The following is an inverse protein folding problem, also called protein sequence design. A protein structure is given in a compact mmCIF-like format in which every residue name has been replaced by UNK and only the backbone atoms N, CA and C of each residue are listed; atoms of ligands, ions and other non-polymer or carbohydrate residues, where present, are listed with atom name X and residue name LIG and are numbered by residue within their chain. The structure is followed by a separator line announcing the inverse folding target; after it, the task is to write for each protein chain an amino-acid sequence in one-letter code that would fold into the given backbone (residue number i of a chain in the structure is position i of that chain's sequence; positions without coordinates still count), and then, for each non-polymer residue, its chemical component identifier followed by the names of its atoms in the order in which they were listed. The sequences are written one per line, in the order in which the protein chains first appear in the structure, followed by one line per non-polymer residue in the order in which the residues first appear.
data_IF_737672876931
#
_entry.id   IF_737672876931
#
_cell.length_a   1.000
_cell.length_b   1.000
_cell.length_c   1.000
_cell.angle_alpha   90.00
_cell.angle_beta   90.00
_cell.angle_gamma   90.00
#
_symmetry.space_group_name_H-M   'P 1'
#
loop_
_entity.id
_entity.type
_entity.pdbx_description
1 polymer ?
#
# COMPACT_ATOMS: atom_id res chain seq x y z
N UNK A 1 27.62 0.40 5.43
CA UNK A 1 27.27 1.90 5.78
C UNK A 1 26.80 2.24 4.53
N UNK A 2 25.55 2.91 3.60
CA UNK A 2 25.93 3.02 2.47
C UNK A 2 26.32 4.52 2.42
N UNK A 3 26.59 5.03 0.88
CA UNK A 3 27.30 6.06 0.97
C UNK A 3 26.73 6.96 -0.38
N UNK A 4 26.32 6.48 -1.26
CA UNK A 4 25.91 6.95 -2.17
C UNK A 4 24.61 6.16 -3.07
N UNK A 5 23.86 6.23 -3.72
CA UNK A 5 23.16 5.66 -4.17
C UNK A 5 22.93 6.14 -5.77
N UNK A 6 22.91 5.42 -6.58
CA UNK A 6 22.90 5.69 -8.37
C UNK A 6 21.41 5.90 -8.70
N UNK A 7 20.51 6.30 -9.43
CA UNK A 7 18.98 6.20 -9.75
C UNK A 7 19.06 6.46 -11.49
N UNK A 8 18.51 5.89 -12.46
CA UNK A 8 18.04 6.04 -13.72
C UNK A 8 17.16 6.27 -13.73
N UNK A 9 16.50 7.53 -14.53
CA UNK A 9 15.77 7.91 -14.84
C UNK A 9 15.40 8.13 -16.46
N UNK A 10 14.36 7.22 -17.11
CA UNK A 10 13.88 7.39 -18.56
C UNK A 10 14.39 9.07 -18.89
N UNK A 11 14.41 8.93 -20.15
CA UNK A 11 13.89 10.51 -20.82
C UNK A 11 12.85 10.41 -21.34
N UNK A 12 12.50 8.89 -22.09
CA UNK A 12 11.03 8.74 -22.29
C UNK A 12 10.61 8.27 -20.89
N UNK A 13 9.86 9.39 -21.18
CA UNK A 13 8.77 8.76 -19.33
C UNK A 13 7.65 8.09 -20.09
N UNK A 14 7.36 7.22 -19.01
CA UNK A 14 6.15 6.57 -19.27
C UNK A 14 4.91 6.64 -17.62
N UNK A 15 3.95 7.31 -17.76
CA UNK A 15 3.18 7.17 -16.29
C UNK A 15 2.97 5.77 -15.83
N UNK A 16 3.20 5.34 -14.26
CA UNK A 16 3.05 4.71 -14.13
C UNK A 16 1.46 5.16 -12.77
N UNK A 17 0.20 4.31 -13.57
CA UNK A 17 -0.99 4.38 -13.03
C UNK A 17 -1.98 3.82 -12.20
N UNK A 18 -1.34 2.28 -12.25
CA UNK A 18 -2.06 1.07 -11.81
C UNK A 18 -2.89 1.29 -10.61
N UNK A 19 -2.47 2.62 -9.66
CA UNK A 19 -2.57 2.29 -8.54
C UNK A 19 -3.63 3.72 -7.78
N UNK A 20 -4.82 2.98 -7.46
CA UNK A 20 -5.87 3.80 -6.91
C UNK A 20 -6.26 4.70 -7.77
N UNK A 21 -6.76 5.99 -7.20
CA UNK A 21 -7.18 7.20 -7.60
C UNK A 21 -6.55 7.58 -9.13
N UNK A 22 -4.91 7.16 -9.02
CA UNK A 22 -4.28 7.16 -10.35
C UNK A 22 -4.88 6.92 -11.90
N UNK A 23 -5.63 5.46 -11.35
CA UNK A 23 -5.88 5.17 -12.90
C UNK A 23 -6.97 5.44 -13.56
N UNK A 24 -7.27 7.18 -12.65
CA UNK A 24 -8.55 7.89 -13.28
C UNK A 24 -7.83 9.09 -14.02
N UNK A 25 -5.92 8.82 -14.58
CA UNK A 25 -5.41 9.73 -15.10
C UNK A 25 -5.51 9.15 -16.67
N UNK A 26 -5.76 10.36 -18.00
CA UNK A 26 -5.51 9.46 -18.87
C UNK A 26 -3.38 9.42 -19.27
N UNK A 27 -3.23 8.61 -20.13
CA UNK A 27 -2.20 8.70 -19.89
C UNK A 27 -1.26 9.37 -20.81
N UNK A 28 -2.01 9.73 -22.05
CA UNK A 28 -1.70 10.83 -22.96
C UNK A 28 -1.57 12.13 -22.52
N UNK A 29 -2.14 12.35 -21.47
CA UNK A 29 -2.25 13.74 -20.51
C UNK A 29 -1.49 14.50 -19.42
N UNK A 30 -1.61 13.29 -18.76
CA UNK A 30 -1.07 13.60 -17.18
C UNK A 30 0.64 13.61 -17.68
N UNK A 31 0.53 14.74 -16.38
CA UNK A 31 2.41 14.82 -16.41
C UNK A 31 2.48 14.56 -14.82
N UNK A 32 4.30 13.99 -15.15
CA UNK A 32 4.92 14.02 -13.75
C UNK A 32 4.48 14.67 -12.60
N UNK A 33 4.21 16.13 -12.55
CA UNK A 33 3.88 16.74 -11.54
C UNK A 33 2.27 16.48 -10.96
N UNK A 34 1.40 16.24 -11.95
CA UNK A 34 0.21 15.50 -11.43
C UNK A 34 0.46 14.33 -10.47
N UNK A 35 1.08 13.44 -11.09
CA UNK A 35 1.22 12.07 -10.11
C UNK A 35 1.51 12.07 -8.81
N UNK A 36 2.63 12.98 -9.00
CA UNK A 36 3.66 13.55 -7.47
C UNK A 36 2.43 14.31 -6.88
N UNK A 37 1.45 15.21 -6.91
CA UNK A 37 0.35 15.95 -6.02
C UNK A 37 -0.64 14.50 -5.79
N UNK A 38 -1.15 13.89 -6.81
CA UNK A 38 -1.88 12.80 -6.13
C UNK A 38 -1.44 11.90 -5.33
N UNK A 39 -0.29 11.64 -5.19
CA UNK A 39 0.91 10.62 -4.43
C UNK A 39 0.90 11.26 -3.02
N UNK A 40 1.27 12.56 -3.02
CA UNK A 40 1.37 13.12 -1.98
C UNK A 40 -0.29 13.41 -1.37
N UNK A 41 -1.44 13.56 -1.80
CA UNK A 41 -2.62 13.77 -1.19
C UNK A 41 -3.14 12.08 -0.88
N UNK A 42 -3.39 11.30 -1.61
CA UNK A 42 -3.37 10.08 -1.46
C UNK A 42 -2.27 9.54 0.04
N UNK A 43 -1.43 9.68 0.32
CA UNK A 43 -0.66 9.68 1.46
C UNK A 43 -1.15 10.40 2.61
N UNK A 44 -0.78 11.63 2.41
CA UNK A 44 -1.40 12.78 3.59
C UNK A 44 -2.45 11.87 4.10
N UNK A 45 -3.71 11.90 3.52
CA UNK A 45 -5.41 10.94 3.94
C UNK A 45 -5.38 9.71 4.57
N UNK A 46 -4.02 8.76 4.12
CA UNK A 46 -3.83 7.82 4.96
C UNK A 46 -2.90 7.27 5.55
N UNK A 47 -1.76 7.91 6.13
CA UNK A 47 -0.61 8.30 6.82
C UNK A 47 -1.03 8.96 7.48
N UNK A 48 -0.76 8.64 9.24
CA UNK A 48 -0.65 9.52 10.01
C UNK A 48 0.70 10.06 10.24
N UNK A 49 0.40 11.45 10.52
CA UNK A 49 1.74 12.20 10.63
C UNK A 49 2.71 11.92 11.27
N UNK A 50 3.83 11.86 11.44
CA UNK A 50 4.77 11.29 12.43
C UNK A 50 5.32 12.15 13.34
N UNK A 51 5.34 13.65 13.74
CA UNK A 51 5.38 14.54 14.39
C UNK A 51 3.98 14.84 15.21
N UNK A 52 2.70 14.21 14.68
CA UNK A 52 1.70 14.34 15.51
C UNK A 52 1.44 12.88 16.36
N UNK A 53 1.86 11.76 15.69
CA UNK A 53 1.82 10.43 16.40
C UNK A 53 2.79 9.77 16.14
N UNK A 54 4.12 9.24 16.50
CA UNK A 54 5.13 8.67 16.68
C UNK A 54 5.08 7.33 15.77
N UNK A 55 5.05 7.07 15.09
CA UNK A 55 4.86 5.63 13.93
C UNK A 55 6.16 5.94 13.09
N UNK A 56 6.53 4.16 12.81
CA UNK A 56 7.87 3.54 11.90
C UNK A 56 7.12 3.25 10.75
N UNK A 57 5.78 3.84 10.07
CA UNK A 57 4.60 3.45 9.24
C UNK A 57 4.18 2.57 8.80
N UNK A 58 4.58 1.35 7.73
CA UNK A 58 3.63 0.23 8.22
C UNK A 58 4.60 -0.89 9.11
N UNK A 59 3.74 -1.36 10.14
CA UNK A 59 4.36 -2.14 11.29
C UNK A 59 4.92 -3.89 10.52
N UNK A 60 3.73 -4.28 9.83
CA UNK A 60 4.12 -5.43 9.21
C UNK A 60 4.31 -5.30 7.76
N UNK A 61 4.66 -6.40 7.39
CA UNK A 61 4.90 -6.16 5.66
C UNK A 61 3.73 -7.12 4.93
N UNK A 62 2.94 -7.13 3.90
CA UNK A 62 2.32 -7.55 3.22
C UNK A 62 2.47 -9.07 3.22
N UNK A 63 1.54 -10.18 3.81
CA UNK A 63 2.07 -11.46 3.53
C UNK A 63 2.59 -11.87 2.20
N UNK A 64 3.31 -13.03 1.83
CA UNK A 64 3.45 -13.37 0.37
C UNK A 64 2.71 -15.05 0.40
N UNK A 65 1.73 -15.61 -0.72
CA UNK A 65 1.83 -16.76 0.02
C UNK A 65 1.37 -17.69 -1.48
N UNK A 66 1.31 -19.31 -1.22
CA UNK A 66 1.33 -19.91 -2.31
C UNK A 66 0.05 -19.49 -2.91
N UNK A 67 -0.83 -19.62 -4.57
CA UNK A 67 -1.46 -19.52 -5.25
C UNK A 67 -2.13 -20.54 -4.22
N UNK A 68 -1.96 -21.89 -3.97
CA UNK A 68 -3.14 -23.45 -3.48
C UNK A 68 -3.80 -22.48 -1.55
N UNK A 69 -2.76 -22.00 -1.02
CA UNK A 69 -2.91 -21.10 0.21
C UNK A 69 -4.00 -19.87 -0.21
N UNK A 70 -4.14 -19.18 -1.04
CA UNK A 70 -4.80 -17.95 -1.16
C UNK A 70 -6.17 -18.46 -2.20
N UNK A 71 -6.42 -19.27 -2.73
CA UNK A 71 -7.41 -20.64 -3.37
C UNK A 71 -8.42 -20.24 -1.94
N UNK A 72 -7.67 -20.87 -0.84
CA UNK A 72 -8.17 -21.18 0.22
C UNK A 72 -8.90 -20.22 1.06
N UNK A 73 -7.74 -18.85 1.17
CA UNK A 73 -8.45 -18.06 1.89
C UNK A 73 -9.48 -16.71 0.87
N UNK A 74 -9.39 -17.18 -0.19
CA UNK A 74 -10.43 -16.42 -1.23
C UNK A 74 -11.65 -17.19 -1.08
N UNK A 75 -11.64 -18.18 -0.98
CA UNK A 75 -13.17 -18.98 -0.21
C UNK A 75 -13.63 -18.29 0.98
N UNK A 76 -13.05 -17.90 1.75
CA UNK A 76 -13.25 -16.97 3.55
C UNK A 76 -13.84 -15.47 3.11
N UNK A 77 -13.22 -14.96 1.98
CA UNK A 77 -13.84 -13.85 2.08
C UNK A 77 -13.45 -13.75 0.40
N UNK A 78 -14.50 -13.64 -0.67
CA UNK A 78 -13.96 -13.39 -2.29
C UNK A 78 -13.81 -11.61 -2.37
N UNK A 79 -13.64 -10.58 -1.37
CA UNK A 79 -13.24 -9.42 -1.76
C UNK A 79 -11.75 -9.31 -1.02
N UNK A 80 -10.93 -10.62 -0.60
CA UNK A 80 -9.48 -10.25 -0.42
C UNK A 80 -8.82 -9.05 -1.09
N UNK A 81 -8.04 -8.26 -1.11
CA UNK A 81 -7.22 -7.57 -1.40
C UNK A 81 -6.12 -7.99 -1.53
N UNK A 82 -5.55 -8.53 -2.93
CA UNK A 82 -4.44 -9.61 -3.56
C UNK A 82 -3.69 -8.86 -4.66
N UNK A 83 -2.62 -8.70 -4.63
CA UNK A 83 -1.73 -9.22 -6.26
C UNK A 83 -0.26 -9.98 -6.56
N UNK A 84 -0.65 -10.55 -7.51
CA UNK A 84 -0.45 -11.63 -8.02
C UNK A 84 1.17 -10.99 -8.01
N UNK A 85 2.17 -11.88 -7.58
CA UNK A 85 3.21 -11.85 -8.02
C UNK A 85 4.19 -12.55 -9.53
N UNK A 86 5.60 -12.20 -9.66
CA UNK A 86 5.45 -12.90 -11.32
C UNK A 86 6.58 -14.60 -10.77
N UNK A 87 6.29 -14.76 -9.65
CA UNK A 87 6.62 -16.24 -9.50
C UNK A 87 5.52 -17.23 -8.84
N UNK A 88 4.07 -16.47 -9.62
CA UNK A 88 2.55 -17.28 -9.33
C UNK A 88 2.39 -16.96 -7.93
N UNK A 89 3.24 -16.47 -6.69
CA UNK A 89 2.61 -16.30 -5.44
C UNK A 89 1.62 -15.30 -5.25
N UNK A 90 0.91 -15.03 -4.29
CA UNK A 90 0.51 -14.05 -3.99
C UNK A 90 0.21 -12.75 -2.88
N UNK A 91 0.51 -12.07 -3.37
CA UNK A 91 0.70 -10.96 -2.07
C UNK A 91 -0.46 -10.22 -1.61
N UNK A 92 -0.83 -10.68 0.03
CA UNK A 92 -2.27 -10.00 0.25
C UNK A 92 -2.15 -8.41 0.92
N UNK A 93 -3.30 -8.06 1.34
CA UNK A 93 -3.03 -6.53 1.94
C UNK A 93 -3.39 -7.22 3.63
N UNK A 94 -2.08 -6.86 4.24
CA UNK A 94 -1.94 -6.66 5.48
C UNK A 94 -2.71 -5.93 6.41
N UNK A 95 -2.81 -4.92 6.05
CA UNK A 95 -3.47 -4.07 6.99
C UNK A 95 -5.12 -3.96 6.47
N UNK A 96 -5.63 -4.68 5.60
CA UNK A 96 -7.08 -4.80 5.45
C UNK A 96 -7.24 -6.42 6.43
N UNK A 97 -6.44 -7.48 5.96
CA UNK A 97 -6.32 -8.14 6.94
C UNK A 97 -6.49 -8.20 8.76
N UNK A 98 -6.13 -7.14 9.31
CA UNK A 98 -5.85 -6.54 10.57
C UNK A 98 -7.22 -6.29 10.86
N UNK A 99 -7.66 -5.10 9.84
CA UNK A 99 -8.80 -4.64 9.99
C UNK A 99 -10.37 -5.67 10.19
N UNK A 100 -10.09 -6.93 9.26
CA UNK A 100 -11.16 -8.07 9.52
C UNK A 100 -11.38 -8.82 10.72
N UNK A 101 -10.16 -8.32 11.92
CA UNK A 101 -10.03 -8.96 13.19
C UNK A 101 -10.66 -8.00 13.85
N UNK A 102 -11.12 -6.45 13.60
CA UNK A 102 -11.74 -5.84 14.09
C UNK A 102 -10.74 -5.10 15.47
N UNK A 103 -9.69 -5.15 14.92
CA UNK A 103 -8.30 -4.56 15.65
C UNK A 103 -7.78 -3.03 15.42
N UNK A 104 -8.84 -2.33 14.56
CA UNK A 104 -8.53 -0.60 14.64
C UNK A 104 -8.50 -0.23 15.76
N UNK A 105 -7.93 0.92 15.97
CA UNK A 105 -8.37 1.68 17.71
C UNK A 105 -7.64 0.79 18.78
N UNK A 106 -7.66 -0.52 18.61
CA UNK A 106 -6.62 -1.24 19.49
C UNK A 106 -5.66 -0.76 20.42
N UNK A 107 -5.85 -0.67 21.52
CA UNK A 107 -4.73 -0.30 22.83
C UNK A 107 -4.12 -0.90 23.46
N UNK A 108 -2.79 -1.18 23.75
CA UNK A 108 -1.98 -1.53 24.85
C UNK A 108 -1.15 -0.65 24.94
N UNK A 109 -1.18 -0.75 26.40
CA UNK A 109 -0.28 0.85 27.53
C UNK A 109 -0.60 2.12 25.98
N UNK A 110 0.71 2.47 25.92
CA UNK A 110 1.08 3.98 25.03
C UNK A 110 0.68 3.49 23.32
N UNK A 111 0.47 2.05 23.49
CA UNK A 111 0.88 2.02 21.49
C UNK A 111 -0.86 1.43 21.45
N UNK A 112 -1.35 2.17 19.91
CA UNK A 112 -2.48 2.04 19.62
C UNK A 112 -2.44 1.52 18.14
N UNK A 113 -3.57 0.95 17.35
CA UNK A 113 -3.62 0.31 15.98
C UNK A 113 -4.31 1.68 15.51
N UNK A 114 -4.07 2.31 14.17
CA UNK A 114 -4.52 3.48 14.10
C UNK A 114 -6.05 3.36 13.30
N UNK A 115 -7.23 4.13 13.64
CA UNK A 115 -8.28 3.82 13.68
C UNK A 115 -8.89 4.21 11.92
N UNK A 116 -7.65 5.03 11.46
CA UNK A 116 -7.90 5.20 10.10
C UNK A 116 -7.24 4.36 8.95
N UNK A 117 -7.94 3.41 8.61
CA UNK A 117 -7.20 3.11 6.89
C UNK A 117 -8.27 2.78 6.13
N UNK A 118 -8.95 3.64 5.12
CA UNK A 118 -9.99 3.73 3.97
C UNK A 118 -8.74 3.36 2.89
#
# INVERSE_FOLDING_TARGET
MITAIGLKLSKNWQPVLEYGTLANFSREHVTAKEIFDEVCHIRQSKLPNPDEFGNAGSFFKNPVVSAERFVELQKLNENLPHFLQTDGRVKLAAGWLIEQCNLKGFKIGGASVHKNKH
#
